data_IF_611187051228
#
_entry.id   IF_611187051228
#
_cell.length_a   1.000
_cell.length_b   1.000
_cell.length_c   1.000
_cell.angle_alpha   90.00
_cell.angle_beta   90.00
_cell.angle_gamma   90.00
#
_symmetry.space_group_name_H-M   'P 1'
#
loop_
_entity.id
_entity.type
_entity.pdbx_description
1 polymer ?
#
# COMPACT_ATOMS: atom_id res chain seq x y z
N UNK A 1 3.60 -30.50 -12.64
CA UNK A 1 3.75 -29.44 -13.42
C UNK A 1 2.11 -28.53 -13.22
N UNK A 2 1.08 -28.49 -13.89
CA UNK A 2 0.20 -27.38 -14.36
C UNK A 2 -0.96 -27.58 -12.78
N UNK A 3 -0.90 -28.49 -11.93
CA UNK A 3 -1.68 -28.66 -10.78
C UNK A 3 -0.72 -27.92 -9.68
N UNK A 4 0.82 -27.97 -9.62
CA UNK A 4 1.73 -27.12 -8.80
C UNK A 4 1.76 -25.54 -8.79
N UNK A 5 1.50 -25.55 -10.27
CA UNK A 5 1.66 -24.05 -11.06
C UNK A 5 0.48 -23.32 -10.62
N UNK A 6 -0.64 -23.97 -10.67
CA UNK A 6 -2.01 -23.47 -10.47
C UNK A 6 -2.76 -23.44 -8.27
N UNK A 7 -1.61 -24.33 -7.54
CA UNK A 7 -1.97 -24.08 -6.14
C UNK A 7 -0.70 -22.77 -6.20
N UNK A 8 0.22 -22.79 -6.99
CA UNK A 8 0.85 -21.76 -6.68
C UNK A 8 0.44 -20.08 -6.92
N UNK A 9 0.01 -19.80 -8.47
CA UNK A 9 -1.07 -18.64 -8.59
C UNK A 9 -2.48 -18.72 -7.34
N UNK A 10 -3.03 -19.72 -6.82
CA UNK A 10 -4.50 -19.76 -6.13
C UNK A 10 -3.59 -18.30 -4.84
N UNK A 11 -2.33 -19.49 -4.11
CA UNK A 11 -1.75 -18.82 -3.28
C UNK A 11 -1.51 -17.59 -3.63
N UNK A 12 -0.72 -17.11 -4.18
CA UNK A 12 -0.35 -15.86 -4.76
C UNK A 12 -1.74 -14.99 -4.92
N UNK A 13 -2.76 -14.98 -5.39
CA UNK A 13 -4.05 -14.41 -5.46
C UNK A 13 -4.91 -14.28 -3.90
N UNK A 14 -4.53 -14.88 -3.31
CA UNK A 14 -5.11 -14.90 -1.93
C UNK A 14 -4.49 -14.12 -0.74
N UNK A 15 -3.05 -14.16 -0.92
CA UNK A 15 -1.77 -13.11 -0.46
C UNK A 15 -2.20 -11.94 -0.82
N UNK A 16 -2.35 -11.32 -1.80
CA UNK A 16 -2.73 -9.88 -2.66
C UNK A 16 -4.13 -9.73 -2.97
N UNK A 17 -5.55 -10.26 -2.67
CA UNK A 17 -6.22 -9.83 -1.86
C UNK A 17 -6.17 -9.68 -0.61
N UNK A 18 -5.48 -10.74 0.59
CA UNK A 18 -5.80 -10.20 1.90
C UNK A 18 -5.00 -9.14 2.29
N UNK A 19 -3.69 -8.90 1.63
CA UNK A 19 -3.20 -7.54 1.46
C UNK A 19 -3.39 -5.94 1.19
N UNK A 20 -4.36 -6.36 -0.17
CA UNK A 20 -5.66 -5.42 -0.38
C UNK A 20 -6.51 -4.88 0.72
N UNK A 21 -7.06 -5.96 0.59
CA UNK A 21 -8.37 -5.83 2.04
C UNK A 21 -7.82 -4.79 3.27
N UNK A 22 -6.43 -5.37 3.63
CA UNK A 22 -6.01 -4.55 4.84
C UNK A 22 -5.78 -3.00 4.59
N UNK A 23 -5.45 -2.64 3.00
CA UNK A 23 -5.02 -1.25 2.49
C UNK A 23 -6.54 -0.64 2.69
N UNK A 24 -7.52 -1.23 2.31
CA UNK A 24 -8.91 -0.76 2.03
C UNK A 24 -9.44 -0.13 2.89
N UNK A 25 -9.10 -1.41 4.25
CA UNK A 25 -9.41 -1.06 5.54
C UNK A 25 -8.81 0.08 6.34
N UNK A 26 -7.54 0.11 6.16
CA UNK A 26 -6.68 1.25 6.23
C UNK A 26 -7.44 3.03 6.05
N UNK A 27 -7.27 2.85 5.00
CA UNK A 27 -7.95 3.60 3.81
C UNK A 27 -9.43 4.46 4.51
N UNK A 28 -10.07 3.42 5.10
CA UNK A 28 -11.19 3.79 4.99
C UNK A 28 -11.39 4.44 6.72
N UNK A 29 -10.60 3.32 7.68
CA UNK A 29 -10.39 4.60 9.00
C UNK A 29 -9.76 6.07 8.40
N UNK A 30 -8.56 5.89 7.77
CA UNK A 30 -7.88 7.52 7.68
C UNK A 30 -9.46 8.44 7.09
N UNK A 31 -9.97 7.74 6.43
CA UNK A 31 -10.95 8.74 5.89
C UNK A 31 -12.52 9.11 6.66
N UNK A 32 -12.26 7.96 7.85
CA UNK A 32 -13.04 8.71 8.90
C UNK A 32 -12.53 9.06 9.86
N UNK A 33 -11.25 9.29 9.85
CA UNK A 33 -10.47 10.24 10.85
C UNK A 33 -10.55 11.67 10.33
N UNK A 34 -10.91 12.03 9.29
CA UNK A 34 -11.17 13.03 8.35
C UNK A 34 -10.17 13.60 7.28
N UNK A 35 -9.46 12.65 7.10
CA UNK A 35 -8.54 12.28 5.75
C UNK A 35 -9.27 12.36 4.39
N UNK A 36 -9.28 13.38 3.64
CA UNK A 36 -9.33 13.64 2.19
C UNK A 36 -9.79 12.29 1.76
N UNK A 37 -10.84 12.18 0.98
CA UNK A 37 -10.92 10.64 0.18
C UNK A 37 -9.95 10.34 -0.84
N UNK A 38 -9.83 11.85 -1.57
CA UNK A 38 -9.23 11.69 -2.41
C UNK A 38 -7.56 11.17 -2.40
N UNK A 39 -6.96 11.77 -0.88
CA UNK A 39 -5.65 11.20 -0.32
C UNK A 39 -5.98 9.78 -0.01
N UNK A 40 -6.82 9.27 0.41
CA UNK A 40 -6.83 7.90 0.91
C UNK A 40 -6.79 7.00 -0.31
N UNK A 41 -8.01 7.22 -1.31
CA UNK A 41 -7.92 6.70 -2.73
C UNK A 41 -6.33 6.31 -3.40
N UNK A 42 -5.83 8.02 -3.68
CA UNK A 42 -3.84 7.93 -3.66
C UNK A 42 -3.27 6.94 -2.92
N UNK A 43 -3.51 6.80 -1.73
CA UNK A 43 -2.29 5.69 -0.92
C UNK A 43 -3.12 4.62 -1.23
N UNK A 44 -4.26 3.92 -1.17
CA UNK A 44 -4.45 2.98 -1.28
C UNK A 44 -3.98 2.31 -2.61
N UNK A 45 -3.88 3.15 -3.94
CA UNK A 45 -2.98 2.76 -5.60
C UNK A 45 -2.07 2.34 -5.21
N UNK A 46 -1.28 3.69 -4.10
CA UNK A 46 0.06 3.22 -3.56
C UNK A 46 0.48 2.07 -3.24
N UNK A 47 0.09 1.64 -2.26
CA UNK A 47 -0.06 0.64 -1.27
C UNK A 47 -0.42 -0.91 -1.98
N UNK A 48 -1.28 -0.48 -2.72
CA UNK A 48 -1.61 -1.89 -3.84
C UNK A 48 -0.63 -1.99 -5.05
N UNK A 49 -0.16 -0.93 -5.63
CA UNK A 49 0.96 -0.95 -6.61
C UNK A 49 2.26 -1.41 -5.96
N UNK A 50 2.57 -1.00 -4.75
CA UNK A 50 3.77 -1.75 -4.24
C UNK A 50 4.01 -3.01 -3.57
N UNK A 51 2.54 -3.51 -3.13
CA UNK A 51 2.17 -4.89 -3.06
C UNK A 51 2.01 -5.78 -4.18
N UNK A 52 1.75 -5.42 -4.72
CA UNK A 52 2.31 -6.26 -6.56
C UNK A 52 3.45 -6.22 -6.83
N UNK A 53 4.14 -5.14 -6.86
CA UNK A 53 5.27 -4.96 -7.19
C UNK A 53 6.43 -5.64 -6.64
N UNK A 54 6.22 -5.69 -4.98
CA UNK A 54 6.76 -6.51 -3.94
C UNK A 54 6.28 -8.29 -4.25
N UNK A 55 5.13 -8.69 -4.41
CA UNK A 55 4.93 -9.81 -4.89
C UNK A 55 5.63 -10.47 -6.10
N UNK A 56 6.40 -9.78 -7.12
CA UNK A 56 6.57 -10.20 -8.86
C UNK A 56 8.25 -9.46 -8.46
N UNK A 57 8.32 -9.39 -7.29
CA UNK A 57 10.16 -9.36 -7.20
C UNK A 57 10.67 -10.98 -6.84
N UNK A 58 9.63 -11.73 -6.65
CA UNK A 58 10.04 -13.08 -5.76
C UNK A 58 11.50 -13.19 -5.37
N UNK A 59 11.76 -12.12 -4.33
CA UNK A 59 13.06 -12.70 -3.23
C UNK A 59 14.45 -11.63 -3.79
N UNK A 60 14.38 -10.88 -5.00
CA UNK A 60 15.08 -10.24 -5.48
C UNK A 60 15.36 -8.70 -4.63
N UNK A 61 16.47 -8.93 -3.94
CA UNK A 61 17.08 -7.52 -2.78
C UNK A 61 16.86 -6.61 -3.83
N UNK A 62 18.02 -6.52 -4.13
CA UNK A 62 18.49 -5.19 -5.55
C UNK A 62 16.73 -4.66 -5.84
N UNK A 63 16.21 -5.75 -6.41
CA UNK A 63 14.97 -4.90 -6.89
C UNK A 63 13.52 -4.38 -6.01
N UNK A 64 13.69 -5.05 -4.98
CA UNK A 64 12.71 -4.63 -3.98
C UNK A 64 13.19 -3.66 -3.19
N UNK A 65 14.65 -3.03 -3.04
CA UNK A 65 15.09 -1.89 -2.79
C UNK A 65 14.84 -0.69 -3.73
N UNK A 66 14.76 -0.93 -4.92
CA UNK A 66 13.99 0.16 -5.59
C UNK A 66 12.94 -0.22 -5.78
N UNK A 67 11.99 -0.68 -5.82
CA UNK A 67 10.35 -0.58 -5.55
C UNK A 67 10.02 0.07 -4.62
N UNK A 68 10.82 -0.04 -3.47
CA UNK A 68 10.40 0.42 -2.07
C UNK A 68 11.22 2.16 -1.90
N UNK A 69 12.23 2.58 -2.70
CA UNK A 69 13.07 4.24 -3.38
C UNK A 69 11.52 4.65 -3.82
N UNK A 70 11.61 3.95 -5.15
CA UNK A 70 9.78 4.42 -5.88
C UNK A 70 8.60 4.83 -5.03
N UNK A 71 8.18 3.82 -4.21
CA UNK A 71 7.50 4.27 -3.36
C UNK A 71 7.25 4.99 -2.33
N UNK A 72 8.81 5.56 -1.67
CA UNK A 72 8.94 6.56 -0.69
C UNK A 72 8.46 8.06 -1.36
N UNK A 73 9.66 7.84 -2.87
CA UNK A 73 9.30 8.97 -3.74
C UNK A 73 7.71 9.43 -3.58
N UNK A 74 7.10 8.38 -4.27
CA UNK A 74 5.74 8.62 -4.62
C UNK A 74 4.82 8.87 -3.33
N UNK A 75 5.01 8.41 -2.00
CA UNK A 75 4.72 8.54 -0.98
C UNK A 75 4.78 10.23 -0.63
N UNK A 76 6.09 10.78 -0.73
CA UNK A 76 6.55 12.10 -0.61
C UNK A 76 6.14 12.70 -1.11
N UNK A 77 5.85 12.60 -2.54
CA UNK A 77 5.01 13.66 -3.00
C UNK A 77 3.51 13.58 -3.21
N UNK A 78 2.65 12.83 -3.35
CA UNK A 78 1.58 12.55 -2.58
C UNK A 78 1.18 13.56 -1.08
N UNK A 79 2.27 13.22 0.04
CA UNK A 79 2.35 14.12 1.20
C UNK A 79 2.45 15.56 0.98
N UNK A 80 3.51 16.25 0.22
CA UNK A 80 3.73 17.41 -0.17
C UNK A 80 2.45 18.05 -0.98
N UNK A 81 1.49 17.10 -1.72
CA UNK A 81 0.46 17.65 -1.93
C UNK A 81 -0.81 17.50 -1.30
N UNK A 82 -0.76 17.28 -0.03
CA UNK A 82 -1.30 17.47 1.14
C UNK A 82 -1.94 18.66 1.67
N UNK A 83 -2.85 19.21 2.04
CA UNK A 83 -3.16 20.13 3.46
C UNK A 83 -2.61 20.02 4.18
N UNK A 84 -1.33 20.71 5.67
CA UNK A 84 -0.90 20.45 6.87
C UNK A 84 -1.97 19.78 7.43
N UNK A 85 -2.78 20.25 7.46
CA UNK A 85 -4.14 19.67 8.32
C UNK A 85 -4.38 18.01 8.28
N UNK A 86 -4.13 17.55 6.78
CA UNK A 86 -4.53 16.53 6.51
C UNK A 86 -3.53 15.59 6.82
N UNK A 87 -2.07 16.23 6.58
CA UNK A 87 -1.02 15.52 7.21
C UNK A 87 -1.23 15.06 8.49
N UNK A 88 -1.37 16.12 9.69
CA UNK A 88 -1.23 15.91 11.02
C UNK A 88 -2.67 15.09 11.38
N UNK A 89 -3.67 14.85 10.49
CA UNK A 89 -4.32 13.47 10.78
C UNK A 89 -4.17 12.42 10.73
N UNK A 90 -3.45 12.67 9.37
CA UNK A 90 -2.79 11.38 8.83
C UNK A 90 -1.58 10.17 9.50
N UNK A 91 -0.70 11.74 10.40
CA UNK A 91 0.71 11.31 11.74
C UNK A 91 -0.42 10.65 12.21
N UNK A 92 -1.30 11.28 12.94
CA UNK A 92 -2.19 11.04 14.30
C UNK A 92 -2.51 9.75 14.51
N UNK A 93 -3.35 9.17 12.70
CA UNK A 93 -3.61 7.94 13.01
C UNK A 93 -2.35 7.29 12.68
N UNK A 94 -1.30 7.14 11.98
CA UNK A 94 -0.34 6.11 12.00
C UNK A 94 0.23 6.27 13.31
N UNK A 95 0.71 7.30 14.14
CA UNK A 95 0.93 7.27 15.57
C UNK A 95 0.36 6.20 16.14
N UNK A 96 -0.92 6.24 16.40
CA UNK A 96 -2.25 5.35 16.88
C UNK A 96 -2.49 4.16 16.54
N UNK A 97 -1.81 3.64 15.12
CA UNK A 97 -2.22 2.12 14.73
C UNK A 97 -0.57 1.19 14.94
N UNK A 98 0.56 2.09 15.42
CA UNK A 98 1.67 1.28 15.49
C UNK A 98 2.09 1.08 16.38
#
# INVERSE_FOLDING_TARGET
>A
MLKQFLLFSAIFVTLITALTKDIHKMASELHAAGVDKKYTDELVKLDTDIAVALAKAEGDEPKKNKIFEEYDRAQEKRRRAMPKKQLEIEDKYFETVR
#
